data_IF_605450181250
#
_entry.id   IF_605450181250
#
_cell.length_a   1.000
_cell.length_b   1.000
_cell.length_c   1.000
_cell.angle_alpha   90.00
_cell.angle_beta   90.00
_cell.angle_gamma   90.00
#
_symmetry.space_group_name_H-M   'P 1'
#
loop_
_entity.id
_entity.type
_entity.pdbx_description
1 polymer ?
#
# COMPACT_ATOMS: atom_id res chain seq x y z
N UNK A 1 -19.03 -7.45 -5.73
CA UNK A 1 -19.51 -6.85 -4.72
C UNK A 1 -18.81 -5.73 -4.50
N UNK A 2 -17.45 -5.42 -4.44
CA UNK A 2 -16.58 -4.50 -3.95
C UNK A 2 -17.53 -3.52 -5.29
N UNK A 3 -17.44 -3.47 -6.54
CA UNK A 3 -17.75 -2.24 -7.61
C UNK A 3 -18.62 -1.67 -7.36
N UNK A 4 -19.63 -2.43 -7.02
CA UNK A 4 -21.09 -1.97 -6.55
C UNK A 4 -21.11 -1.22 -5.18
N UNK A 5 -20.47 -1.59 -4.48
CA UNK A 5 -20.08 -0.65 -3.11
C UNK A 5 -19.28 0.50 -3.32
N UNK A 6 -18.16 0.53 -4.17
CA UNK A 6 -17.45 1.88 -4.64
C UNK A 6 -18.77 2.62 -5.60
N UNK A 7 -19.29 2.44 -6.10
CA UNK A 7 -20.56 3.05 -7.14
C UNK A 7 -21.80 4.10 -6.00
N UNK A 8 -21.78 3.29 -5.08
CA UNK A 8 -22.70 3.28 -3.37
C UNK A 8 -22.40 4.70 -3.21
N UNK A 9 -20.93 3.89 -2.44
CA UNK A 9 -20.38 4.99 -1.72
C UNK A 9 -19.54 6.48 -2.34
N UNK A 10 -19.24 6.59 -3.29
CA UNK A 10 -19.06 7.54 -4.61
C UNK A 10 -20.23 8.51 -4.73
N UNK A 11 -21.46 7.90 -4.66
CA UNK A 11 -22.84 8.44 -4.74
C UNK A 11 -23.68 9.25 -3.54
N UNK A 12 -22.97 8.64 -2.20
CA UNK A 12 -23.85 8.85 -1.16
C UNK A 12 -22.14 9.78 -0.09
N UNK A 13 -21.15 9.34 -0.39
CA UNK A 13 -20.26 10.49 0.00
C UNK A 13 -19.31 10.95 -0.84
N UNK A 14 -19.38 10.45 -1.89
CA UNK A 14 -18.01 11.46 -2.50
C UNK A 14 -16.99 10.79 -2.76
N UNK A 15 -16.09 11.24 -3.99
CA UNK A 15 -14.89 9.85 -4.41
C UNK A 15 -13.52 10.08 -3.38
N UNK A 16 -13.67 11.38 -2.84
CA UNK A 16 -12.48 11.47 -1.77
C UNK A 16 -12.67 11.29 -0.29
N UNK A 17 -14.40 10.96 0.06
CA UNK A 17 -14.48 10.35 1.01
C UNK A 17 -13.43 9.22 1.83
N UNK A 18 -12.90 9.35 2.92
CA UNK A 18 -12.14 7.94 3.67
C UNK A 18 -12.71 6.73 3.57
N UNK A 19 -13.93 6.60 3.49
CA UNK A 19 -14.49 5.41 3.05
C UNK A 19 -14.62 4.59 2.02
N UNK A 20 -14.88 5.91 0.87
CA UNK A 20 -14.86 5.26 -0.21
C UNK A 20 -13.30 4.85 -0.77
N UNK A 21 -12.37 5.68 -0.41
CA UNK A 21 -10.99 5.14 -0.87
C UNK A 21 -10.41 4.08 -0.32
N UNK A 22 -11.16 3.58 1.36
CA UNK A 22 -10.93 1.87 1.71
C UNK A 22 -11.92 1.60 0.58
N UNK A 23 -12.56 1.60 0.22
CA UNK A 23 -13.20 0.64 -0.94
C UNK A 23 -12.64 0.36 -1.91
N UNK A 24 -11.97 1.78 -2.54
CA UNK A 24 -11.01 1.42 -4.05
C UNK A 24 -9.62 0.64 -3.36
N UNK A 25 -9.00 0.93 -2.21
CA UNK A 25 -8.17 0.01 -1.49
C UNK A 25 -8.27 -1.31 -1.79
N UNK A 26 -9.47 -1.89 -0.93
CA UNK A 26 -10.27 -3.14 -0.76
C UNK A 26 -10.60 -3.57 -2.61
N UNK A 27 -10.62 -3.14 -3.19
CA UNK A 27 -11.14 -3.31 -4.84
C UNK A 27 -9.14 -3.60 -5.80
N UNK A 28 -8.44 -2.85 -4.90
CA UNK A 28 -6.92 -3.24 -5.06
C UNK A 28 -6.28 -4.96 -4.95
N UNK A 29 -7.04 -4.57 -3.43
CA UNK A 29 -6.45 -6.24 -3.16
C UNK A 29 -7.31 -7.47 -3.58
N UNK A 30 -8.26 -7.25 -4.29
CA UNK A 30 -9.05 -7.64 -4.90
C UNK A 30 -8.54 -8.26 -6.43
N UNK A 31 -8.27 -7.38 -7.18
CA UNK A 31 -7.40 -7.36 -8.00
C UNK A 31 -5.78 -8.48 -7.99
N UNK A 32 -5.09 -7.64 -7.20
CA UNK A 32 -3.77 -8.55 -6.78
C UNK A 32 -3.94 -9.87 -6.53
N UNK A 33 -5.02 -9.97 -5.64
CA UNK A 33 -5.19 -11.85 -5.28
C UNK A 33 -5.36 -12.37 -7.01
N UNK A 34 -6.56 -11.96 -7.71
CA UNK A 34 -6.64 -12.34 -8.76
C UNK A 34 -5.54 -12.51 -10.26
N UNK A 35 -4.34 -11.74 -9.59
CA UNK A 35 -3.44 -11.55 -10.79
C UNK A 35 -3.53 -10.20 -11.84
N UNK A 36 -4.34 -9.30 -11.25
CA UNK A 36 -5.11 -8.27 -12.23
C UNK A 36 -3.75 -7.35 -11.82
N UNK A 37 -3.42 -7.52 -11.80
CA UNK A 37 -2.09 -6.48 -11.90
C UNK A 37 -2.10 -4.94 -12.24
N UNK A 38 -2.61 -4.49 -13.18
CA UNK A 38 -2.71 -3.45 -13.76
C UNK A 38 -4.00 -2.42 -13.07
N UNK A 39 -5.24 -3.62 -12.94
CA UNK A 39 -6.42 -2.91 -12.25
C UNK A 39 -6.21 -2.62 -10.69
N UNK A 40 -5.15 -3.49 -9.77
CA UNK A 40 -5.04 -3.37 -8.90
C UNK A 40 -3.68 -2.35 -8.62
N UNK A 41 -2.97 -1.52 -9.44
CA UNK A 41 -1.90 -0.82 -9.37
C UNK A 41 -2.35 0.28 -9.52
N UNK A 42 -3.94 0.37 -10.35
CA UNK A 42 -4.43 1.77 -10.82
C UNK A 42 -5.35 2.05 -9.54
N UNK A 43 -6.16 1.04 -8.78
CA UNK A 43 -6.78 1.16 -7.82
C UNK A 43 -5.85 1.70 -6.51
N UNK A 44 -4.93 1.26 -6.19
CA UNK A 44 -3.44 1.88 -4.80
C UNK A 44 -3.51 3.11 -5.23
N UNK A 45 -2.96 3.54 -6.51
CA UNK A 45 -2.58 4.68 -6.81
C UNK A 45 -4.02 5.87 -6.53
N UNK A 46 -4.65 5.18 -7.31
CA UNK A 46 -6.15 6.43 -6.77
C UNK A 46 -6.50 6.63 -5.40
N UNK A 47 -6.45 5.17 -4.38
CA UNK A 47 -6.89 5.72 -2.94
C UNK A 47 -5.85 6.02 -2.28
N UNK A 48 -4.35 5.99 -3.12
CA UNK A 48 -3.16 6.79 -2.46
C UNK A 48 -3.44 8.19 -2.04
N UNK A 49 -3.99 8.50 -3.86
CA UNK A 49 -3.79 10.15 -4.41
C UNK A 49 -4.98 10.59 -3.18
N UNK A 50 -6.02 10.13 -3.36
CA UNK A 50 -7.09 10.61 -2.49
C UNK A 50 -7.21 10.50 -0.51
N UNK A 51 -6.31 9.28 0.03
CA UNK A 51 -5.54 9.46 1.05
C UNK A 51 -4.46 10.41 1.66
N UNK A 52 -3.76 10.33 1.21
CA UNK A 52 -2.19 11.82 1.07
C UNK A 52 -3.65 13.03 1.34
N UNK A 53 -4.26 13.29 -0.07
CA UNK A 53 -5.44 14.81 0.47
C UNK A 53 -6.35 14.46 1.42
N UNK A 54 -6.99 13.56 2.16
CA UNK A 54 -8.15 13.43 2.89
C UNK A 54 -7.55 13.31 4.70
N UNK A 55 -6.39 12.86 4.18
CA UNK A 55 -5.63 12.09 6.05
C UNK A 55 -3.54 12.18 5.84
N UNK A 56 -3.64 13.01 4.88
CA UNK A 56 -1.90 13.19 5.01
C UNK A 56 -1.26 12.16 4.55
N UNK A 57 -0.07 12.55 4.14
CA UNK A 57 1.14 11.27 4.04
C UNK A 57 1.28 10.49 4.85
N UNK A 58 1.65 10.79 5.98
CA UNK A 58 2.05 10.07 6.89
C UNK A 58 0.58 9.22 8.00
N UNK A 59 -0.40 9.56 7.52
CA UNK A 59 -1.81 8.46 8.74
C UNK A 59 -1.47 7.14 7.58
N UNK A 60 -1.89 6.38 9.14
CA UNK A 60 -1.66 4.76 8.47
C UNK A 60 -2.58 4.32 7.34
N UNK A 61 -3.68 4.67 7.44
CA UNK A 61 -4.40 4.29 6.02
C UNK A 61 -3.81 4.68 4.37
N UNK A 62 -2.99 5.64 4.68
CA UNK A 62 -2.43 6.16 3.88
C UNK A 62 -0.86 4.81 3.61
N UNK A 63 -0.12 4.84 4.34
CA UNK A 63 1.06 4.52 4.81
C UNK A 63 0.72 2.73 3.97
N UNK A 64 -0.47 2.13 4.92
CA UNK A 64 -1.05 0.55 4.57
C UNK A 64 -1.10 0.60 2.36
N UNK A 65 -1.76 1.66 1.97
CA UNK A 65 -1.99 1.85 0.99
C UNK A 65 -0.71 1.61 -0.46
N UNK A 66 0.72 2.28 0.72
CA UNK A 66 2.09 2.43 0.08
C UNK A 66 2.60 0.72 -0.19
N UNK A 67 2.72 0.32 1.55
CA UNK A 67 3.24 -0.84 1.65
C UNK A 67 2.09 -2.14 0.82
N UNK A 68 1.30 -1.53 0.08
CA UNK A 68 0.60 -2.62 -1.07
C UNK A 68 1.06 -2.57 -2.07
N UNK A 69 1.14 -1.44 -2.57
CA UNK A 69 2.26 -0.97 -4.15
C UNK A 69 3.23 -1.71 -3.77
N UNK A 70 4.31 -1.41 -2.55
CA UNK A 70 5.20 -2.25 -2.85
C UNK A 70 5.18 -3.70 -2.96
N UNK A 71 4.31 -4.37 -2.32
CA UNK A 71 3.80 -5.75 -2.85
C UNK A 71 3.76 -5.83 -4.10
N UNK A 72 2.62 -4.96 -4.42
CA UNK A 72 1.88 -5.06 -6.09
C UNK A 72 3.72 -4.50 -7.01
N UNK A 73 4.84 -4.01 -6.23
CA UNK A 73 5.92 -3.80 -7.22
C UNK A 73 6.47 -4.87 -7.30
N UNK A 74 6.58 -5.53 -6.17
CA UNK A 74 7.79 -7.06 -5.98
C UNK A 74 7.67 -8.13 -6.95
N UNK A 75 5.92 -8.29 -6.75
CA UNK A 75 5.32 -9.12 -7.79
C UNK A 75 5.28 -8.96 -8.85
N UNK A 76 5.67 -8.03 -9.84
CA UNK A 76 5.71 -7.69 -10.74
C UNK A 76 7.91 -7.45 -11.24
N UNK A 77 8.30 -8.08 -10.07
CA UNK A 77 9.89 -7.61 -10.21
C UNK A 77 10.38 -6.77 -10.18
N UNK A 78 9.53 -5.79 -10.04
CA UNK A 78 9.96 -3.54 -10.10
C UNK A 78 10.52 -3.62 -8.79
N UNK A 79 12.04 -4.20 -8.38
CA UNK A 79 12.62 -4.08 -7.38
C UNK A 79 12.87 -2.81 -6.97
N UNK A 80 13.08 -2.12 -7.56
CA UNK A 80 13.59 -0.18 -6.90
C UNK A 80 12.38 0.03 -6.64
N UNK A 81 11.36 0.19 -7.56
CA UNK A 81 10.06 0.55 -7.00
C UNK A 81 9.20 -0.07 -5.84
N UNK A 82 9.41 -1.56 -5.74
CA UNK A 82 9.23 -1.57 -4.50
C UNK A 82 9.84 -1.62 -3.22
N UNK A 83 11.18 -1.17 -3.16
CA UNK A 83 11.95 -0.52 -2.03
C UNK A 83 11.70 0.93 -1.67
N UNK A 84 11.43 1.92 -2.88
CA UNK A 84 11.06 3.14 -2.25
C UNK A 84 9.55 2.96 -2.00
N UNK A 85 8.82 2.18 -1.94
CA UNK A 85 7.24 2.22 -1.52
C UNK A 85 7.42 1.60 0.31
N UNK A 86 8.37 0.61 0.44
CA UNK A 86 8.58 -0.03 1.49
C UNK A 86 9.46 0.74 2.64
N UNK A 87 10.24 1.54 1.95
CA UNK A 87 11.17 2.55 2.37
C UNK A 87 10.17 3.63 3.60
N UNK A 88 9.21 3.84 2.19
CA UNK A 88 8.26 4.98 2.84
C UNK A 88 7.25 4.80 3.89
N UNK A 89 6.83 3.50 3.78
CA UNK A 89 5.64 2.84 4.59
C UNK A 89 6.46 3.08 5.77
N UNK A 90 7.88 2.19 5.89
CA UNK A 90 8.53 1.95 7.13
C UNK A 90 9.12 2.89 7.88
N UNK A 91 9.27 3.82 7.37
CA UNK A 91 9.57 5.21 7.94
C UNK A 91 8.36 5.79 8.68
N UNK A 92 7.60 6.01 7.96
CA UNK A 92 6.16 6.66 8.11
C UNK A 92 5.36 6.05 9.36
N UNK A 93 5.53 4.49 9.17
CA UNK A 93 4.96 3.52 9.91
C UNK A 93 5.59 3.78 11.82
N UNK A 94 6.69 4.07 11.34
CA UNK A 94 7.83 3.88 12.68
C UNK A 94 7.34 5.26 13.14
N UNK A 95 7.11 6.84 12.24
CA UNK A 95 6.96 7.75 12.99
C UNK A 95 5.37 7.61 13.53
N UNK A 96 4.30 7.04 13.14
CA UNK A 96 3.02 7.41 13.41
C UNK A 96 2.66 6.48 14.48
N UNK A 97 3.30 4.86 15.16
CA UNK A 97 2.89 4.37 15.57
C UNK A 97 4.35 3.66 16.51
N UNK A 98 5.45 3.45 15.90
CA UNK A 98 6.90 3.07 16.67
C UNK A 98 6.76 2.15 16.18
N UNK A 99 8.50 2.00 16.25
CA UNK A 99 9.02 0.42 15.49
C UNK A 99 8.58 -0.81 16.05
N UNK A 100 8.05 -0.97 17.34
CA UNK A 100 7.02 -1.98 17.38
C UNK A 100 6.49 -2.55 16.78
N UNK A 101 5.40 -2.03 16.50
CA UNK A 101 4.06 -2.54 16.04
C UNK A 101 3.90 -2.96 15.30
N UNK A 102 3.32 -3.95 14.97
CA UNK A 102 2.89 -5.25 13.86
C UNK A 102 3.31 -4.44 12.46
N UNK A 103 2.26 -3.42 12.26
CA UNK A 103 2.30 -2.88 10.92
C UNK A 103 3.98 -2.77 10.21
N UNK A 104 4.66 -1.85 11.07
CA UNK A 104 5.79 -1.39 11.09
C UNK A 104 6.97 -2.83 10.87
N UNK A 105 6.73 -4.11 11.48
CA UNK A 105 7.63 -4.89 11.58
C UNK A 105 7.38 -5.97 10.54
N UNK A 106 6.10 -5.40 9.86
CA UNK A 106 5.38 -6.39 8.42
C UNK A 106 5.80 -5.75 7.53
N UNK A 107 5.82 -4.35 7.53
CA UNK A 107 6.87 -3.58 6.58
C UNK A 107 8.54 -3.89 6.73
N UNK A 108 8.69 -3.73 7.48
CA UNK A 108 10.66 -4.59 7.58
C UNK A 108 11.05 -5.53 6.87
N UNK A 109 9.86 -6.62 7.44
CA UNK A 109 9.81 -8.19 6.75
C UNK A 109 9.95 -7.74 5.33
N UNK A 110 9.03 -7.57 4.59
CA UNK A 110 8.80 -7.32 3.08
C UNK A 110 10.03 -6.96 2.55
N UNK A 111 10.58 -6.05 3.23
CA UNK A 111 11.40 -4.89 2.80
C UNK A 111 13.26 -6.27 2.81
N UNK A 112 12.98 -6.72 3.36
CA UNK A 112 14.42 -7.91 3.84
C UNK A 112 13.53 -9.06 3.19
N UNK A 113 12.34 -9.51 3.16
CA UNK A 113 12.97 -10.75 2.13
C UNK A 113 12.86 -10.17 0.46
N UNK A 114 12.78 -8.64 0.46
CA UNK A 114 12.97 -8.19 -1.20
C UNK A 114 14.56 -7.95 -1.30
N UNK A 115 15.03 -7.53 -0.26
CA UNK A 115 16.96 -8.09 -0.40
C UNK A 115 17.12 -9.04 -0.69
N UNK A 116 16.41 -10.08 0.11
CA UNK A 116 16.88 -11.69 0.27
C UNK A 116 16.66 -11.86 -1.43
N UNK A 117 15.53 -11.44 -1.97
CA UNK A 117 15.71 -11.98 -3.73
C UNK A 117 15.94 -11.37 -4.58
N UNK A 118 17.25 -10.00 -4.06
CA UNK A 118 18.05 -9.43 -5.02
C UNK A 118 19.85 -9.83 -4.75
N UNK A 119 19.81 -10.82 -3.26
CA UNK A 119 20.80 -11.29 -2.90
C UNK A 119 22.04 -10.01 -2.77
N UNK A 120 21.16 -9.23 -2.04
CA UNK A 120 21.36 -8.02 -1.09
C UNK A 120 21.73 -8.13 0.62
N UNK A 121 21.89 -9.38 0.80
CA UNK A 121 21.69 -9.83 2.02
C UNK A 121 22.36 -8.94 3.14
N UNK A 122 23.20 -7.99 2.93
CA UNK A 122 23.98 -6.85 3.99
C UNK A 122 22.77 -6.03 4.18
N UNK A 123 21.86 -5.93 3.01
CA UNK A 123 20.57 -4.82 3.08
C UNK A 123 19.82 -5.17 4.13
N UNK A 124 19.34 -6.71 4.05
CA UNK A 124 18.09 -6.82 4.56
C UNK A 124 17.99 -7.21 6.72
N UNK A 125 19.52 -6.73 6.79
CA UNK A 125 19.83 -6.87 8.16
C UNK A 125 20.19 -5.39 8.95
N UNK A 126 19.71 -4.83 7.95
CA UNK A 126 19.98 -3.33 8.45
C UNK A 126 18.70 -2.39 8.62
#
# INVERSE_FOLDING_TARGET
MYRRALEGSEKALGPEHTSTLDTVHNLGNLYADQGKMAEAEAMYRRALEGTEKALGPEHTSTLDTVHNLGNLYADKGKMAEAEAMYRRALEGTEKALGPEHTSTQGTGHNRGKLYADQGKMAEAEA
#
